data_IF_956169856795
#
_entry.id   IF_956169856795
#
_cell.length_a   1.000
_cell.length_b   1.000
_cell.length_c   1.000
_cell.angle_alpha   90.00
_cell.angle_beta   90.00
_cell.angle_gamma   90.00
#
_symmetry.space_group_name_H-M   'P 1'
#
loop_
_entity.id
_entity.type
_entity.pdbx_description
1 polymer ?
#
# COMPACT_ATOMS: atom_id res chain seq x y z
N UNK A 1 1.66 37.29 -3.24
CA UNK A 1 1.74 37.09 -2.97
C UNK A 1 1.99 35.54 -3.77
N UNK A 2 2.01 35.38 -4.76
CA UNK A 2 2.12 34.51 -5.78
C UNK A 2 2.86 33.73 -5.14
N UNK A 3 3.87 33.76 -4.55
CA UNK A 3 4.71 32.60 -3.92
C UNK A 3 4.15 31.23 -3.79
N UNK A 4 2.98 31.56 -3.34
CA UNK A 4 2.36 30.58 -2.88
C UNK A 4 1.96 29.74 -4.49
N UNK A 5 2.04 29.87 -5.04
CA UNK A 5 2.11 28.85 -6.38
C UNK A 5 3.18 27.67 -6.50
N UNK A 6 4.53 28.08 -5.48
CA UNK A 6 5.37 27.13 -5.45
C UNK A 6 5.46 25.45 -4.80
N UNK A 7 4.41 26.10 -3.56
CA UNK A 7 4.53 25.58 -2.61
C UNK A 7 3.43 24.00 -3.10
N UNK A 8 2.83 24.02 -3.89
CA UNK A 8 1.91 23.50 -4.43
C UNK A 8 3.07 22.19 -4.92
N UNK A 9 3.86 22.38 -5.70
CA UNK A 9 4.39 21.01 -6.12
C UNK A 9 4.85 20.06 -5.26
N UNK A 10 5.77 20.67 -4.13
CA UNK A 10 6.35 19.93 -3.14
C UNK A 10 5.34 18.93 -2.23
N UNK A 11 4.17 19.19 -2.46
CA UNK A 11 3.32 18.75 -0.92
C UNK A 11 3.03 17.60 -2.24
N UNK A 12 2.66 17.51 -3.33
CA UNK A 12 2.32 16.37 -3.68
C UNK A 12 3.21 15.02 -3.59
N UNK A 13 4.28 14.88 -3.23
CA UNK A 13 5.16 14.04 -2.61
C UNK A 13 4.60 13.26 -1.30
N UNK A 14 4.15 14.00 -0.72
CA UNK A 14 4.17 14.26 0.48
C UNK A 14 2.28 13.77 0.76
N UNK A 15 1.56 13.02 -0.39
CA UNK A 15 -0.19 13.17 -0.02
C UNK A 15 -0.19 12.04 0.71
N UNK A 16 -1.24 12.09 1.62
CA UNK A 16 -1.08 10.98 2.65
C UNK A 16 -2.74 10.46 2.32
N UNK A 17 -3.00 8.76 2.28
CA UNK A 17 -3.62 8.50 1.58
C UNK A 17 -4.10 7.62 2.77
N UNK A 18 -5.46 6.88 2.90
CA UNK A 18 -5.94 5.37 3.57
C UNK A 18 -6.11 4.53 2.96
N UNK A 19 -5.40 3.19 3.71
CA UNK A 19 -5.38 2.09 2.91
C UNK A 19 -5.73 0.97 4.16
N UNK A 20 -6.17 0.02 4.10
CA UNK A 20 -6.73 -1.52 4.80
C UNK A 20 -5.85 -2.08 4.47
N UNK A 21 -5.04 -2.71 5.59
CA UNK A 21 -4.90 -4.72 5.13
C UNK A 21 -5.48 -5.47 5.21
N UNK A 22 -6.31 -5.97 3.73
CA UNK A 22 -7.33 -6.97 3.74
C UNK A 22 -6.63 -7.97 3.63
N UNK A 23 -5.19 -8.29 3.18
CA UNK A 23 -4.77 -9.69 3.04
C UNK A 23 -3.45 -9.86 3.92
N UNK A 24 -3.41 -10.79 4.90
CA UNK A 24 -2.27 -10.81 5.65
C UNK A 24 -1.52 -12.23 5.37
N UNK A 25 -0.59 -12.10 4.28
CA UNK A 25 -0.40 -13.69 3.67
C UNK A 25 1.07 -14.23 4.34
N UNK A 26 1.11 -15.50 4.25
CA UNK A 26 2.39 -15.84 4.63
C UNK A 26 3.29 -15.04 3.51
N UNK A 27 4.55 -14.73 3.97
CA UNK A 27 5.64 -14.78 4.02
C UNK A 27 5.75 -13.37 3.50
N UNK A 28 5.09 -12.47 4.34
CA UNK A 28 4.87 -10.57 4.34
C UNK A 28 4.16 -10.35 2.63
N UNK A 29 3.35 -11.30 2.90
CA UNK A 29 2.59 -11.28 0.97
C UNK A 29 1.53 -10.36 1.75
N UNK A 30 1.71 -9.09 2.12
CA UNK A 30 0.54 -8.22 1.98
C UNK A 30 -0.24 -7.43 1.10
N UNK A 31 -1.40 -7.04 0.75
CA UNK A 31 -2.42 -6.68 0.45
C UNK A 31 -3.00 -5.87 0.55
N UNK A 32 -3.07 -4.43 0.36
CA UNK A 32 -3.67 -3.37 0.74
C UNK A 32 -4.74 -2.95 -0.13
N UNK A 33 -5.97 -2.29 0.54
CA UNK A 33 -6.43 -1.44 -0.34
C UNK A 33 -6.84 -0.57 -0.27
N UNK A 34 -6.97 0.11 -0.99
CA UNK A 34 -7.05 1.85 -0.86
C UNK A 34 -8.32 2.49 -1.29
N UNK A 35 -8.09 3.28 0.40
CA UNK A 35 -9.88 3.39 0.54
C UNK A 35 -10.13 5.27 -0.26
N UNK A 36 -9.17 5.75 -0.89
CA UNK A 36 -9.18 7.31 -1.43
C UNK A 36 -9.57 7.21 -2.34
N UNK A 37 -10.40 7.78 -3.25
CA UNK A 37 -11.07 7.75 -4.60
C UNK A 37 -9.59 8.66 -5.69
N UNK A 38 -9.16 9.40 -4.92
CA UNK A 38 -8.32 10.50 -5.73
C UNK A 38 -6.94 9.72 -5.94
N UNK A 39 -6.23 8.20 -5.44
CA UNK A 39 -5.52 7.86 -5.63
C UNK A 39 -5.10 7.63 -6.65
N UNK A 40 -4.22 7.21 -7.20
CA UNK A 40 -3.48 6.80 -8.45
C UNK A 40 -3.81 6.05 -9.45
N UNK A 41 -4.71 5.27 -10.03
CA UNK A 41 -5.86 4.75 -10.47
C UNK A 41 -4.64 3.85 -11.53
N UNK A 42 -3.59 4.28 -11.46
CA UNK A 42 -2.56 3.19 -12.62
C UNK A 42 -1.66 2.23 -11.48
N UNK A 43 -1.67 3.08 -10.31
CA UNK A 43 -0.72 2.27 -9.40
C UNK A 43 -1.60 0.96 -8.56
N UNK A 44 -2.80 0.66 -8.95
CA UNK A 44 -3.46 -0.07 -8.24
C UNK A 44 -4.32 -1.35 -9.07
N UNK A 45 -4.71 -2.36 -8.72
CA UNK A 45 -5.39 -3.11 -9.07
C UNK A 45 -6.96 -2.81 -8.99
N UNK A 46 -8.10 -2.82 -10.08
CA UNK A 46 -8.98 -1.74 -9.37
C UNK A 46 -10.03 -3.12 -9.12
N UNK A 47 -9.86 -4.64 -9.33
CA UNK A 47 -10.21 -5.82 -8.97
C UNK A 47 -9.40 -7.07 -9.43
N UNK A 48 -8.93 -7.30 -8.15
CA UNK A 48 -8.39 -8.89 -8.10
C UNK A 48 -8.88 -9.69 -7.67
N UNK A 49 -8.79 -10.93 -7.68
CA UNK A 49 -9.21 -12.28 -6.91
C UNK A 49 -8.59 -12.87 -6.40
N UNK A 50 -8.39 -13.62 -5.25
CA UNK A 50 -7.32 -14.27 -4.63
C UNK A 50 -7.66 -16.01 -5.12
N UNK A 51 -6.83 -16.53 -5.88
CA UNK A 51 -7.17 -17.47 -6.04
C UNK A 51 -7.04 -18.95 -5.02
N UNK A 52 -6.53 -18.30 -3.95
CA UNK A 52 -6.53 -19.35 -3.05
C UNK A 52 -8.39 -19.31 -2.04
N UNK A 53 -8.57 -18.22 -2.03
CA UNK A 53 -10.00 -18.10 -1.44
C UNK A 53 -10.90 -17.69 -2.23
N UNK A 54 -11.02 -17.59 -3.27
CA UNK A 54 -11.85 -17.33 -4.30
C UNK A 54 -12.87 -15.88 -3.82
N UNK A 55 -12.20 -14.62 -3.04
CA UNK A 55 -12.85 -13.33 -3.11
C UNK A 55 -11.97 -12.32 -4.10
N UNK A 56 -12.94 -11.77 -3.98
CA UNK A 56 -12.68 -10.56 -4.99
C UNK A 56 -12.42 -9.30 -3.94
N UNK A 57 -11.46 -8.57 -4.44
CA UNK A 57 -10.72 -7.21 -3.60
C UNK A 57 -11.13 -6.43 -4.57
N UNK A 58 -11.03 -4.81 -3.94
CA UNK A 58 -10.70 -3.56 -5.13
C UNK A 58 -9.84 -2.82 -4.87
N UNK A 59 -9.55 -2.19 -5.61
CA UNK A 59 -8.03 -1.13 -5.02
C UNK A 59 -7.10 -1.28 -4.55
N UNK A 60 -6.49 -2.33 -5.16
CA UNK A 60 -5.47 -3.01 -4.30
C UNK A 60 -4.44 -3.27 -4.39
N UNK A 61 -3.00 -2.99 -3.98
CA UNK A 61 -1.85 -3.39 -4.49
C UNK A 61 -1.13 -4.15 -3.43
N UNK A 62 0.00 -5.06 -4.07
CA UNK A 62 0.54 -5.70 -2.86
C UNK A 62 2.04 -4.76 -2.19
N UNK A 63 2.14 -5.24 -1.24
CA UNK A 63 2.87 -3.91 -0.50
C UNK A 63 4.50 -4.95 -0.66
N UNK A 64 5.00 -3.77 -1.65
CA UNK A 64 6.62 -3.95 -2.09
C UNK A 64 7.37 -3.56 -0.38
N UNK A 65 7.28 -2.52 0.26
CA UNK A 65 8.22 -2.48 1.33
C UNK A 65 7.73 -3.17 2.76
N UNK A 66 8.10 -4.29 2.87
CA UNK A 66 7.44 -5.82 3.29
C UNK A 66 8.59 -5.25 4.72
N UNK A 67 9.59 -5.00 4.94
CA UNK A 67 10.20 -4.96 5.83
C UNK A 67 9.81 -4.16 7.21
N UNK A 68 10.15 -2.86 7.00
CA UNK A 68 9.61 -2.31 8.49
C UNK A 68 7.94 -1.66 7.95
N UNK A 69 6.71 -2.56 7.87
CA UNK A 69 5.56 -2.76 7.85
C UNK A 69 5.71 -2.80 9.31
N UNK A 70 4.61 -2.19 9.96
CA UNK A 70 4.69 -2.11 11.22
C UNK A 70 3.66 -3.44 11.64
N UNK A 71 3.93 -4.46 12.54
CA UNK A 71 3.26 -5.13 12.98
C UNK A 71 2.06 -5.19 13.63
N UNK A 72 1.82 -4.09 14.18
CA UNK A 72 0.44 -3.48 14.90
C UNK A 72 -0.35 -3.50 13.85
N UNK A 73 -0.39 -3.18 12.71
CA UNK A 73 -1.36 -3.19 11.58
C UNK A 73 -1.79 -5.11 11.20
N UNK A 74 -3.22 -4.80 11.61
CA UNK A 74 -3.63 -6.36 11.64
C UNK A 74 -4.58 -6.43 10.37
N UNK A 75 -4.78 -7.65 9.85
CA UNK A 75 -5.67 -7.79 8.94
C UNK A 75 -7.22 -7.10 9.16
N UNK A 76 -7.38 -6.48 8.62
CA UNK A 76 -8.36 -5.49 8.94
C UNK A 76 -8.52 -4.19 9.07
N UNK A 77 -7.15 -3.71 9.63
CA UNK A 77 -6.65 -2.28 10.08
C UNK A 77 -6.87 -1.09 9.34
N UNK A 78 -6.46 -0.61 9.46
CA UNK A 78 -7.06 0.80 8.52
C UNK A 78 -5.82 1.80 8.90
N UNK A 79 -5.12 2.51 8.06
CA UNK A 79 -3.79 3.07 8.35
C UNK A 79 -3.78 4.23 7.87
N UNK A 80 -2.91 5.37 7.72
CA UNK A 80 -2.22 6.48 6.78
C UNK A 80 -1.24 6.21 6.19
N UNK A 81 -0.69 6.41 4.70
CA UNK A 81 0.37 6.01 4.18
C UNK A 81 0.48 7.27 3.20
N UNK A 82 1.90 7.54 3.22
CA UNK A 82 2.10 8.00 1.90
C UNK A 82 3.23 6.96 0.54
N UNK A 83 3.18 7.49 -0.40
CA UNK A 83 3.81 6.55 -1.16
C UNK A 83 5.02 6.83 -1.38
N UNK A 84 6.09 6.13 -1.07
CA UNK A 84 7.45 6.23 -0.99
C UNK A 84 8.13 5.00 -1.99
N UNK A 85 8.66 5.25 -2.87
CA UNK A 85 9.46 5.16 -3.95
C UNK A 85 10.66 4.85 -3.78
N UNK A 86 11.32 5.20 -2.94
CA UNK A 86 12.45 5.53 -2.75
C UNK A 86 13.15 4.36 -1.40
N UNK A 87 11.87 4.13 -0.45
CA UNK A 87 11.68 3.14 -0.06
C UNK A 87 12.87 2.01 -0.31
N UNK A 88 13.89 1.50 0.86
CA UNK A 88 14.42 0.46 0.69
C UNK A 88 14.04 -1.05 1.34
N UNK A 89 14.39 -2.33 0.73
CA UNK A 89 13.83 -3.25 1.20
C UNK A 89 15.17 -4.04 1.82
N UNK A 90 15.59 -4.34 2.94
CA UNK A 90 16.23 -5.26 3.21
C UNK A 90 16.54 -6.31 3.71
N UNK A 91 15.15 -6.70 4.60
CA UNK A 91 15.21 -7.67 5.27
C UNK A 91 14.98 -8.89 4.16
N UNK A 92 15.36 -10.01 4.96
CA UNK A 92 15.08 -11.39 4.14
C UNK A 92 13.49 -11.91 4.21
N UNK A 93 12.72 -12.23 3.14
CA UNK A 93 11.53 -12.88 2.83
C UNK A 93 11.74 -13.88 2.19
N UNK A 94 11.03 -15.03 2.47
CA UNK A 94 11.11 -16.35 2.07
C UNK A 94 10.07 -16.19 1.09
N UNK A 95 10.48 -17.60 0.50
CA UNK A 95 10.07 -17.70 -1.39
C UNK A 95 8.88 -17.99 -1.67
N UNK A 96 7.98 -18.86 -0.57
CA UNK A 96 6.52 -18.91 -0.68
C UNK A 96 5.78 -18.53 -1.75
N UNK A 97 4.87 -19.04 -2.51
CA UNK A 97 3.86 -18.37 -3.18
C UNK A 97 2.55 -18.72 -2.65
N UNK A 98 2.42 -16.90 -3.07
CA UNK A 98 0.85 -16.71 -2.32
C UNK A 98 0.62 -16.06 -3.58
N UNK A 99 -0.85 -15.69 -3.57
CA UNK A 99 -1.33 -15.45 -4.48
C UNK A 99 -1.47 -13.51 -4.66
N UNK A 100 -0.87 -12.64 -4.69
CA UNK A 100 -1.33 -11.11 -4.73
C UNK A 100 -1.74 -10.12 -5.95
N UNK A 101 -1.86 -9.34 -5.90
CA UNK A 101 -2.38 -8.01 -7.01
C UNK A 101 -0.75 -7.68 -7.61
N UNK A 102 -0.97 -7.84 -9.26
CA UNK A 102 0.07 -7.28 -9.91
C UNK A 102 1.34 -6.10 -9.57
N UNK A 103 0.21 -5.25 -8.89
CA UNK A 103 0.61 -3.78 -9.05
C UNK A 103 1.27 -3.71 -7.55
N UNK A 104 2.72 -3.41 -7.59
CA UNK A 104 3.26 -3.69 -5.79
C UNK A 104 3.75 -1.95 -5.93
N UNK A 105 3.54 -1.32 -4.36
CA UNK A 105 4.10 -0.63 -4.36
C UNK A 105 4.79 -0.13 -2.99
N UNK A 106 5.41 0.79 -2.41
CA UNK A 106 6.48 0.91 -1.52
C UNK A 106 5.63 2.19 -0.89
N UNK A 107 5.31 2.21 0.52
CA UNK A 107 5.15 3.16 1.42
C UNK A 107 5.31 3.47 2.22
N UNK A 108 5.50 4.38 2.84
CA UNK A 108 5.87 4.77 4.96
C UNK A 108 3.94 5.21 5.31
N UNK A 109 4.35 4.11 6.63
CA UNK A 109 3.15 4.69 7.40
C UNK A 109 3.01 5.42 8.09
N UNK A 110 2.51 6.70 7.98
CA UNK A 110 2.01 7.95 8.55
C UNK A 110 1.08 8.06 9.94
N UNK A 111 0.08 6.95 10.56
CA UNK A 111 -0.46 6.92 11.19
C UNK A 111 -1.35 5.35 11.30
N UNK A 112 -1.48 5.10 13.03
CA UNK A 112 -2.30 3.61 12.47
C UNK A 112 -3.36 3.78 13.45
N UNK A 113 -4.73 3.84 12.30
CA UNK A 113 -5.68 3.71 12.97
C UNK A 113 -6.24 2.99 14.18
#
# INVERSE_FOLDING_TARGET
MSLIGCNKESINHDKTFTGTLVKQGICLNYVIQVNDTDFPQELIEKSWTDEFSNIEYKNVFALESVCDFSEEIKEGSSFEFIIDNKKENKCAVCLAYTPVPSKYISITVTNIN
#
